data_IF_510080369991
#
_entry.id   IF_510080369991
#
_cell.length_a   1.000
_cell.length_b   1.000
_cell.length_c   1.000
_cell.angle_alpha   90.00
_cell.angle_beta   90.00
_cell.angle_gamma   90.00
#
_symmetry.space_group_name_H-M   'P 1'
#
loop_
_entity.id
_entity.type
_entity.pdbx_description
1 polymer ?
#
# COMPACT_ATOMS: atom_id res chain seq x y z
N UNK A 1 -3.04 11.19 21.64
CA UNK A 1 -3.73 11.48 22.81
C UNK A 1 -3.66 10.09 23.94
N UNK A 2 -3.57 9.13 24.15
CA UNK A 2 -3.34 8.01 25.04
C UNK A 2 -1.73 7.64 25.21
N UNK A 3 -1.07 7.46 24.10
CA UNK A 3 0.13 7.06 24.17
C UNK A 3 0.72 8.35 24.81
N UNK A 4 0.94 9.17 23.97
CA UNK A 4 1.77 10.55 23.94
C UNK A 4 1.06 11.86 25.37
N UNK A 5 -0.44 11.21 25.98
CA UNK A 5 -0.60 11.76 27.26
C UNK A 5 -0.65 13.73 26.94
N UNK A 6 -0.34 14.09 25.77
CA UNK A 6 -0.34 15.27 25.44
C UNK A 6 -1.21 15.44 24.51
N UNK A 7 -2.74 16.38 24.75
CA UNK A 7 -4.12 16.25 23.28
C UNK A 7 -3.62 17.54 22.18
N UNK A 8 -2.43 17.95 22.97
CA UNK A 8 -2.08 19.11 21.75
C UNK A 8 -0.72 19.05 20.86
N UNK A 9 -0.13 17.91 21.16
CA UNK A 9 0.63 17.30 20.03
C UNK A 9 -0.06 16.33 18.84
N UNK A 10 -1.21 16.31 19.13
CA UNK A 10 -2.19 15.36 17.94
C UNK A 10 -1.98 15.96 16.58
N UNK A 11 -2.22 16.96 16.49
CA UNK A 11 -2.80 18.11 15.49
C UNK A 11 -0.91 18.41 14.96
N UNK A 12 0.14 18.26 15.47
CA UNK A 12 1.40 18.31 15.06
C UNK A 12 1.87 16.89 14.39
N UNK A 13 1.49 16.04 14.81
CA UNK A 13 1.83 14.37 14.53
C UNK A 13 1.37 14.01 13.47
N UNK A 14 -0.09 14.58 13.05
CA UNK A 14 -0.79 14.39 12.02
C UNK A 14 -0.12 15.32 10.83
N UNK A 15 0.21 16.65 11.30
CA UNK A 15 0.77 17.46 10.27
C UNK A 15 2.06 16.90 9.63
N UNK A 16 2.59 16.05 10.73
CA UNK A 16 4.02 15.63 10.08
C UNK A 16 3.68 14.42 9.53
N UNK A 17 3.22 13.79 9.34
CA UNK A 17 2.81 12.66 8.56
C UNK A 17 2.87 13.21 7.37
N UNK A 18 1.36 14.23 7.24
CA UNK A 18 1.36 14.79 5.72
C UNK A 18 2.14 15.07 5.39
N UNK A 19 3.12 16.14 6.05
CA UNK A 19 4.13 16.91 5.15
C UNK A 19 4.96 15.63 4.53
N UNK A 20 5.32 14.55 5.43
CA UNK A 20 5.83 13.22 5.28
C UNK A 20 5.34 12.37 3.89
N UNK A 21 3.95 12.42 3.28
CA UNK A 21 2.66 11.43 2.77
C UNK A 21 3.82 12.54 0.99
N UNK A 22 3.55 14.43 1.60
CA UNK A 22 3.89 15.31 0.22
C UNK A 22 5.00 14.71 -0.44
N UNK A 23 6.26 14.73 0.17
CA UNK A 23 7.54 14.20 0.04
C UNK A 23 7.37 12.85 -0.79
N UNK A 24 6.88 11.91 0.04
CA UNK A 24 6.89 10.05 -0.42
C UNK A 24 5.82 10.56 -2.13
N UNK A 25 5.20 11.35 -2.09
CA UNK A 25 4.47 11.39 -3.43
C UNK A 25 5.51 12.04 -4.77
N UNK A 26 6.24 12.77 -4.33
CA UNK A 26 7.02 13.48 -5.00
C UNK A 26 8.60 12.78 -5.18
N UNK A 27 8.83 11.52 -4.77
CA UNK A 27 9.83 10.86 -4.52
C UNK A 27 9.31 9.62 -5.43
N UNK A 28 7.97 8.85 -6.05
CA UNK A 28 7.59 7.78 -5.99
C UNK A 28 8.03 7.96 -8.10
N UNK A 29 7.82 8.90 -8.82
CA UNK A 29 8.11 9.22 -10.14
C UNK A 29 9.69 8.40 -10.27
N UNK A 30 10.82 9.34 -9.78
CA UNK A 30 12.25 8.99 -9.34
C UNK A 30 12.55 8.01 -9.55
N UNK A 31 11.72 7.12 -8.23
CA UNK A 31 12.49 5.85 -7.82
C UNK A 31 11.57 5.05 -9.23
N UNK A 32 11.06 4.94 -9.19
CA UNK A 32 10.07 3.80 -10.24
C UNK A 32 10.78 4.27 -11.91
N UNK A 33 11.55 5.47 -12.29
CA UNK A 33 12.03 5.45 -13.30
C UNK A 33 13.22 4.98 -13.48
N UNK A 34 14.14 4.66 -12.18
CA UNK A 34 15.08 4.16 -11.94
C UNK A 34 15.06 3.02 -11.80
N UNK A 35 14.28 2.10 -10.65
CA UNK A 35 14.27 0.59 -10.33
C UNK A 35 12.87 0.38 -10.90
N UNK A 36 12.56 -0.80 -11.70
CA UNK A 36 11.43 -1.99 -11.80
C UNK A 36 10.14 -1.24 -10.50
N UNK A 37 8.72 -1.00 -10.99
CA UNK A 37 7.80 -0.76 -10.02
C UNK A 37 7.61 -1.48 -8.78
N UNK A 38 7.45 -3.10 -9.51
CA UNK A 38 7.30 -4.08 -8.52
C UNK A 38 8.05 -4.49 -7.37
N UNK A 39 9.52 -3.96 -7.94
CA UNK A 39 10.77 -4.67 -6.89
C UNK A 39 10.27 -2.79 -5.61
N UNK A 40 10.23 -1.91 -6.23
CA UNK A 40 9.86 -0.64 -5.68
C UNK A 40 8.96 -0.62 -4.21
N UNK A 41 7.50 -1.27 -5.11
CA UNK A 41 6.60 -1.76 -4.46
C UNK A 41 6.97 -2.75 -3.13
N UNK A 42 7.81 -3.59 -3.59
CA UNK A 42 7.63 -4.72 -2.67
C UNK A 42 8.84 -4.30 -1.69
N UNK A 43 10.10 -4.02 -1.91
CA UNK A 43 10.78 -3.13 -1.20
C UNK A 43 10.32 -1.85 0.39
N UNK A 44 9.33 -1.61 -0.60
CA UNK A 44 9.42 -0.44 0.71
C UNK A 44 7.93 -0.70 1.26
N UNK A 45 6.91 -1.63 0.97
CA UNK A 45 6.25 -2.06 2.18
C UNK A 45 6.71 -3.02 2.74
N UNK A 46 8.01 -3.76 2.85
CA UNK A 46 8.74 -4.49 3.55
C UNK A 46 9.23 -3.82 4.21
N UNK A 47 10.09 -2.57 3.86
CA UNK A 47 10.56 -1.91 4.91
C UNK A 47 9.60 -0.68 5.89
N UNK A 48 8.41 -0.52 5.32
CA UNK A 48 6.98 0.31 6.00
C UNK A 48 6.72 -0.93 7.23
N UNK A 49 7.48 -2.58 7.00
CA UNK A 49 6.81 -3.66 7.94
C UNK A 49 7.76 -3.19 9.29
N UNK A 50 9.16 -3.16 8.68
CA UNK A 50 10.31 -3.42 9.75
C UNK A 50 10.38 -1.99 10.34
N UNK A 51 10.02 -1.11 10.16
CA UNK A 51 9.73 0.29 10.37
C UNK A 51 8.61 0.39 11.35
N UNK A 52 7.50 -0.06 11.41
CA UNK A 52 6.49 -0.27 12.00
C UNK A 52 6.74 -1.49 13.02
N UNK A 53 7.28 -2.54 13.02
CA UNK A 53 7.57 -3.17 14.28
C UNK A 53 8.60 -2.50 15.18
N UNK A 54 10.25 -1.81 14.33
CA UNK A 54 10.70 -0.99 15.13
C UNK A 54 9.65 0.04 16.30
N UNK A 55 8.95 0.99 15.93
CA UNK A 55 8.08 1.79 16.26
C UNK A 55 7.55 1.04 17.81
N UNK A 56 7.15 0.03 17.84
CA UNK A 56 6.35 -0.84 18.81
C UNK A 56 7.33 -1.02 19.98
N UNK A 57 8.84 -0.82 19.45
CA UNK A 57 9.78 -1.14 20.86
C UNK A 57 10.41 0.43 20.98
N UNK A 58 10.10 1.54 20.43
CA UNK A 58 10.09 2.85 21.02
C UNK A 58 9.07 3.26 22.30
N UNK A 59 10.34 3.54 23.21
CA UNK A 59 9.74 3.80 24.06
C UNK A 59 8.22 5.22 24.23
N UNK A 60 7.05 5.10 25.30
CA UNK A 60 5.82 6.03 24.86
C UNK A 60 6.75 7.85 25.61
N UNK A 61 7.63 8.02 26.05
CA UNK A 61 7.71 9.63 26.73
C UNK A 61 8.80 9.58 25.46
N UNK A 62 9.27 8.96 24.33
CA UNK A 62 10.74 9.56 23.34
C UNK A 62 10.00 10.25 22.17
N UNK A 63 9.21 11.21 22.55
CA UNK A 63 8.00 12.24 21.53
C UNK A 63 8.80 12.01 20.11
N UNK A 64 10.11 12.97 20.34
CA UNK A 64 10.83 13.03 18.85
C UNK A 64 11.20 11.60 18.42
N UNK A 65 11.68 10.50 18.79
CA UNK A 65 12.02 9.19 17.97
C UNK A 65 10.40 8.94 17.01
N UNK A 66 8.94 9.17 17.97
CA UNK A 66 7.80 8.63 17.41
C UNK A 66 7.29 9.77 16.25
N UNK A 67 8.03 11.17 16.00
CA UNK A 67 7.43 11.95 15.54
C UNK A 67 8.53 12.03 13.52
N UNK A 68 9.31 11.47 14.72
CA UNK A 68 10.88 10.82 13.42
C UNK A 68 10.19 9.30 12.36
N UNK A 69 9.74 8.63 13.10
CA UNK A 69 9.23 7.44 12.85
C UNK A 69 7.59 8.01 11.91
N UNK A 70 6.75 8.71 12.40
CA UNK A 70 5.54 8.72 11.65
C UNK A 70 6.28 9.47 10.69
N UNK A 71 6.76 10.29 11.11
CA UNK A 71 7.37 10.97 9.32
C UNK A 71 8.01 10.04 8.24
N UNK A 72 8.87 9.23 8.39
CA UNK A 72 9.16 8.40 7.77
C UNK A 72 8.20 7.42 6.85
N UNK A 73 7.51 7.19 8.15
CA UNK A 73 6.47 6.32 7.93
C UNK A 73 5.53 6.95 6.58
N UNK A 74 5.34 8.04 6.76
CA UNK A 74 4.26 8.99 5.73
C UNK A 74 4.68 8.91 4.39
N UNK A 75 6.33 9.35 4.54
CA UNK A 75 7.09 9.13 3.18
C UNK A 75 6.83 8.01 2.40
N UNK A 76 6.96 6.65 2.57
CA UNK A 76 7.41 5.24 2.69
C UNK A 76 5.93 4.82 2.18
N UNK A 77 4.92 5.38 3.02
CA UNK A 77 3.83 5.45 2.56
C UNK A 77 2.72 5.51 1.40
N UNK A 78 3.57 6.98 1.27
CA UNK A 78 2.92 7.66 0.43
C UNK A 78 3.99 7.54 -1.62
N UNK A 79 4.67 7.24 -1.03
CA UNK A 79 5.49 6.69 -2.39
C UNK A 79 4.83 5.23 -2.20
N UNK A 80 4.18 4.29 -2.10
CA UNK A 80 3.91 2.95 -2.49
C UNK A 80 2.31 3.56 -3.11
N UNK A 81 1.40 4.40 -2.85
CA UNK A 81 0.33 4.80 -3.32
C UNK A 81 0.21 5.05 -4.49
N UNK A 82 0.92 5.84 -5.63
CA UNK A 82 1.05 5.87 -6.85
C UNK A 82 0.91 5.11 -7.45
N UNK A 83 2.59 3.95 -6.64
CA UNK A 83 2.95 2.70 -7.59
C UNK A 83 1.75 1.72 -7.83
N UNK A 84 1.12 1.70 -6.77
CA UNK A 84 -0.16 0.80 -6.86
C UNK A 84 -1.02 0.94 -8.35
N UNK A 85 -1.43 2.49 -7.67
CA UNK A 85 -2.43 2.72 -9.02
C UNK A 85 -1.58 2.29 -10.77
N UNK A 86 -0.55 2.68 -10.65
CA UNK A 86 0.55 2.10 -11.84
C UNK A 86 0.17 1.10 -12.23
N UNK A 87 0.47 0.02 -11.16
CA UNK A 87 0.83 -1.23 -11.42
C UNK A 87 -1.22 -2.13 -11.53
N UNK A 88 -1.98 -1.72 -11.22
CA UNK A 88 -3.39 -1.61 -11.53
C UNK A 88 -3.47 -1.07 -13.22
N UNK A 89 -2.78 0.11 -13.60
CA UNK A 89 -2.97 0.37 -15.03
C UNK A 89 -2.21 -0.84 -15.90
N UNK A 90 -1.71 -1.15 -15.23
CA UNK A 90 -0.93 -2.16 -16.22
C UNK A 90 -1.32 -3.39 -16.20
N UNK A 91 -2.29 -3.42 -15.07
CA UNK A 91 -3.00 -5.07 -15.16
C UNK A 91 -4.45 -4.89 -16.38
N UNK A 92 -4.55 -3.90 -16.36
CA UNK A 92 -5.73 -3.32 -17.70
C UNK A 92 -5.08 -3.41 -18.87
N UNK A 93 -3.89 -2.95 -19.24
CA UNK A 93 -3.36 -2.80 -20.54
C UNK A 93 -2.61 -4.18 -20.80
N UNK A 94 -2.39 -5.26 -19.86
CA UNK A 94 -2.25 -6.85 -19.88
C UNK A 94 -3.62 -7.33 -20.50
N UNK A 95 -4.81 -6.85 -19.76
CA UNK A 95 -5.90 -7.60 -19.82
C UNK A 95 -6.55 -7.07 -21.33
N UNK A 96 -6.26 -6.25 -21.60
CA UNK A 96 -6.56 -5.32 -23.39
C UNK A 96 -5.65 -6.66 -24.20
N UNK A 97 -4.26 -6.45 -24.07
CA UNK A 97 -3.34 -7.35 -24.78
C UNK A 97 -3.49 -8.60 -24.64
N UNK A 98 -4.59 -9.50 -23.73
CA UNK A 98 -5.07 -11.17 -23.66
C UNK A 98 -6.00 -10.84 -24.46
N UNK A 99 -7.57 -10.09 -24.65
CA UNK A 99 -8.71 -10.41 -24.52
C UNK A 99 -8.95 -9.52 -25.69
N UNK A 100 -8.33 -8.59 -26.27
CA UNK A 100 -8.84 -7.74 -27.30
C UNK A 100 -9.65 -6.26 -27.23
N UNK A 101 -9.85 -6.49 -25.98
CA UNK A 101 -10.62 -5.31 -25.13
C UNK A 101 -10.81 -4.49 -23.96
N UNK A 102 -10.28 -3.46 -23.98
CA UNK A 102 -9.95 -2.42 -22.71
C UNK A 102 -10.84 -2.52 -21.99
N UNK A 103 -10.62 -3.00 -20.43
CA UNK A 103 -12.47 -3.10 -19.93
C UNK A 103 -11.92 -1.98 -18.50
N UNK A 104 -11.10 -0.84 -18.53
CA UNK A 104 -10.51 -0.02 -17.95
C UNK A 104 -11.78 0.28 -16.45
N UNK A 105 -13.13 0.47 -16.61
CA UNK A 105 -14.07 0.98 -15.86
C UNK A 105 -14.47 -0.25 -14.91
N UNK A 106 -14.47 -1.47 -15.76
CA UNK A 106 -14.91 -2.56 -14.60
C UNK A 106 -13.58 -2.94 -13.88
N UNK A 107 -12.32 -3.19 -14.53
CA UNK A 107 -11.18 -3.54 -13.45
C UNK A 107 -10.84 -2.25 -12.56
N UNK A 108 -11.07 -0.64 -12.79
CA UNK A 108 -11.15 0.53 -11.70
C UNK A 108 -12.32 0.19 -10.82
N UNK A 109 -13.43 -0.23 -10.99
CA UNK A 109 -14.79 -0.73 -10.46
C UNK A 109 -14.22 -1.31 -9.53
N UNK A 110 -14.11 -2.53 -9.87
CA UNK A 110 -13.75 -3.58 -9.07
C UNK A 110 -12.38 -3.63 -8.11
N UNK A 111 -11.34 -2.42 -8.04
CA UNK A 111 -10.14 -2.02 -7.24
C UNK A 111 -10.90 -0.83 -6.52
N UNK A 112 -11.78 -0.66 -6.76
CA UNK A 112 -12.41 0.72 -5.78
C UNK A 112 -13.36 -0.44 -4.67
N UNK A 113 -14.04 -1.08 -4.80
CA UNK A 113 -14.95 -1.71 -4.27
C UNK A 113 -13.98 -2.50 -2.76
N UNK A 114 -12.95 -3.58 -3.64
CA UNK A 114 -12.24 -4.27 -2.93
C UNK A 114 -11.12 -3.10 -1.82
N UNK A 115 -10.61 -1.42 -2.29
CA UNK A 115 -10.12 -0.81 -1.18
C UNK A 115 -11.62 -0.44 -0.12
N UNK A 116 -12.72 -0.23 -0.54
CA UNK A 116 -13.78 -0.03 0.55
C UNK A 116 -13.81 -0.51 1.06
N UNK A 117 -14.38 -2.32 0.80
CA UNK A 117 -13.97 -3.13 1.58
C UNK A 117 -13.25 -3.34 2.30
N UNK A 118 -11.62 -3.73 2.16
CA UNK A 118 -10.42 -3.27 3.01
C UNK A 118 -10.93 -2.29 4.14
N UNK A 119 -11.33 -1.25 3.48
CA UNK A 119 -11.64 0.15 4.84
C UNK A 119 -12.76 -0.28 5.81
N UNK A 120 -13.92 -0.60 5.40
CA UNK A 120 -14.77 -0.99 6.08
C UNK A 120 -14.23 -2.60 7.11
N UNK A 121 -13.54 -4.17 6.56
CA UNK A 121 -12.82 -4.73 7.35
C UNK A 121 -12.07 -4.30 8.25
N UNK A 122 -11.12 -3.41 8.04
CA UNK A 122 -9.67 -2.29 9.00
C UNK A 122 -11.35 -1.52 9.83
N UNK A 123 -11.88 -1.24 9.72
CA UNK A 123 -12.78 -0.78 10.75
C UNK A 123 -13.44 -1.44 11.80
N UNK A 124 -14.00 -2.32 10.75
CA UNK A 124 -14.26 -3.30 11.86
C UNK A 124 -13.18 -4.31 12.89
N UNK A 125 -12.28 -4.46 11.97
CA UNK A 125 -11.02 -5.25 13.24
C UNK A 125 -10.71 -4.19 14.25
N UNK A 126 -10.46 -2.79 14.22
CA UNK A 126 -10.30 -1.69 15.21
C UNK A 126 -11.56 -2.15 16.26
N UNK A 127 -12.45 -2.14 15.81
CA UNK A 127 -13.43 -1.96 16.85
C UNK A 127 -13.76 -2.87 17.33
N UNK A 128 -13.54 -4.24 17.02
CA UNK A 128 -13.54 -5.88 17.84
C UNK A 128 -12.42 -5.51 18.30
N UNK A 129 -11.04 -5.32 18.60
CA UNK A 129 -9.96 -5.12 19.20
C UNK A 129 -9.84 -4.58 20.50
N UNK A 130 -10.52 -3.03 19.84
CA UNK A 130 -10.80 -2.11 21.07
C UNK A 130 -11.74 -2.16 22.03
N UNK A 131 -12.71 -2.66 21.86
CA UNK A 131 -14.07 -3.36 22.77
C UNK A 131 -13.32 -5.14 23.68
N UNK A 132 -12.84 -5.40 22.96
CA UNK A 132 -12.08 -6.83 23.31
C UNK A 132 -11.50 -6.30 24.53
N UNK A 133 -10.25 -5.04 24.46
CA UNK A 133 -9.74 -4.59 25.48
C UNK A 133 -9.71 -3.77 26.60
N UNK A 134 -10.97 -3.90 26.28
CA UNK A 134 -12.33 -2.62 27.62
C UNK A 134 -11.93 -0.92 27.27
N UNK A 135 -11.92 -0.84 26.15
CA UNK A 135 -11.77 0.74 25.89
C UNK A 135 -13.08 1.50 26.18
N UNK A 136 -12.42 2.47 26.47
CA UNK A 136 -13.69 3.63 27.09
C UNK A 136 -13.40 4.89 27.09
N UNK A 137 -14.09 5.16 25.93
CA UNK A 137 -13.86 6.77 25.26
C UNK A 137 -14.51 7.92 26.23
N UNK A 138 -15.23 7.16 27.44
CA UNK A 138 -15.72 8.60 28.11
C UNK A 138 -14.07 8.49 29.09
N UNK A 139 -13.60 7.50 29.67
CA UNK A 139 -12.66 7.20 30.41
C UNK A 139 -11.18 8.39 30.21
N UNK A 140 -10.67 9.14 31.21
CA UNK A 140 -9.77 9.80 31.62
C UNK A 140 -8.21 8.99 30.98
N UNK A 141 -8.45 7.50 31.62
CA UNK A 141 -7.22 6.92 31.04
C UNK A 141 -7.93 5.64 30.95
N UNK A 142 -6.80 5.20 30.05
CA UNK A 142 -7.02 3.64 29.35
C UNK A 142 -6.49 2.57 30.28
N UNK A 143 -6.63 1.34 29.98
CA UNK A 143 -6.28 0.18 30.96
C UNK A 143 -5.06 -0.26 30.58
N UNK A 144 -4.47 -0.85 30.64
CA UNK A 144 -2.93 -1.17 30.19
C UNK A 144 -2.95 -1.86 29.20
N UNK A 145 -4.24 -3.01 29.50
CA UNK A 145 -5.07 -3.85 27.90
C UNK A 145 -4.90 -3.17 26.69
N UNK A 146 -6.18 -2.06 27.32
CA UNK A 146 -6.36 -1.36 25.85
C UNK A 146 -5.04 -0.62 24.96
N UNK A 147 -3.64 0.23 26.32
CA UNK A 147 -2.66 0.76 25.61
C UNK A 147 -2.18 0.03 24.86
N UNK A 148 -1.96 -1.63 25.15
CA UNK A 148 -1.35 -2.22 24.65
C UNK A 148 -2.05 -2.73 23.19
N UNK A 149 -2.93 -2.75 23.10
CA UNK A 149 -3.66 -2.80 22.21
C UNK A 149 -3.90 -1.76 20.69
N UNK A 150 -4.03 -0.66 21.26
CA UNK A 150 -3.82 0.16 20.08
C UNK A 150 -2.54 0.40 20.00
N UNK A 151 -1.50 0.21 20.22
CA UNK A 151 0.05 0.17 20.24
C UNK A 151 0.20 -0.86 18.60
N UNK A 152 -0.44 -2.08 19.41
CA UNK A 152 -0.21 -3.20 18.63
C UNK A 152 -1.27 -2.95 17.13
N UNK A 153 -2.32 -1.90 17.57
CA UNK A 153 -3.15 -1.84 16.26
C UNK A 153 -2.15 -0.43 15.23
N UNK A 154 -1.45 0.29 15.51
CA UNK A 154 -0.41 1.53 15.42
C UNK A 154 0.76 0.41 14.49
N UNK A 155 1.20 -0.24 14.90
CA UNK A 155 2.56 -1.30 14.96
C UNK A 155 2.73 -2.46 14.04
N UNK A 156 1.85 -3.29 15.18
CA UNK A 156 1.92 -4.90 14.37
C UNK A 156 1.01 -4.98 12.87
N UNK A 157 -0.68 -4.75 13.30
CA UNK A 157 -1.20 -5.09 12.24
C UNK A 157 -1.21 -4.38 11.00
N UNK A 158 -0.32 -3.08 10.90
CA UNK A 158 0.47 -2.79 9.66
C UNK A 158 1.12 -3.37 8.94
N UNK A 159 1.90 -3.91 9.85
CA UNK A 159 2.98 -4.12 9.31
C UNK A 159 2.95 -5.74 8.58
N UNK A 160 1.76 -6.73 9.49
CA UNK A 160 1.90 -7.93 8.92
C UNK A 160 0.86 -7.20 7.32
N UNK A 161 0.10 -6.38 7.67
CA UNK A 161 -0.76 -5.75 5.90
C UNK A 161 0.21 -5.62 4.98
N UNK A 162 1.69 -4.94 5.43
CA UNK A 162 2.57 -4.19 4.62
C UNK A 162 3.71 -5.72 3.85
N UNK A 163 3.69 -6.51 4.81
CA UNK A 163 4.27 -7.91 4.52
C UNK A 163 3.49 -9.14 3.35
N UNK A 164 1.94 -8.69 4.03
CA UNK A 164 1.14 -9.81 3.01
C UNK A 164 0.91 -8.75 1.47
N UNK A 165 0.78 -7.81 1.54
CA UNK A 165 0.65 -6.94 0.41
C UNK A 165 2.23 -6.88 -0.16
N UNK A 166 3.23 -7.00 0.05
CA UNK A 166 4.62 -7.55 -0.49
C UNK A 166 4.92 -8.83 -1.11
N UNK A 167 4.46 -9.52 -0.61
CA UNK A 167 4.21 -10.92 -0.72
C UNK A 167 3.09 -11.60 -1.94
N UNK A 168 2.32 -11.07 -1.88
CA UNK A 168 0.97 -11.07 -2.89
C UNK A 168 1.22 -10.27 -3.98
N UNK A 169 2.40 -9.45 -4.18
CA UNK A 169 2.56 -8.36 -5.23
C UNK A 169 4.15 -9.34 -5.91
N UNK A 170 4.91 -9.92 -5.33
CA UNK A 170 5.99 -10.72 -5.54
C UNK A 170 5.74 -12.09 -5.83
N UNK A 171 4.63 -12.93 -5.57
CA UNK A 171 4.20 -14.18 -6.03
C UNK A 171 3.87 -14.14 -7.41
N UNK A 172 2.48 -12.97 -7.51
CA UNK A 172 1.23 -12.86 -8.43
C UNK A 172 1.78 -11.85 -9.46
N UNK A 173 2.28 -10.64 -9.11
CA UNK A 173 2.33 -9.76 -9.93
C UNK A 173 3.81 -9.48 -10.94
N UNK A 174 3.22 -10.64 -12.32
CA UNK A 174 4.40 -10.94 -13.01
C UNK A 174 4.77 -9.58 -14.23
N UNK A 175 3.99 -8.19 -14.16
CA UNK A 175 4.19 -7.49 -15.77
C UNK A 175 5.60 -6.63 -14.90
N UNK A 176 6.51 -7.35 -14.92
CA UNK A 176 7.79 -6.52 -14.83
C UNK A 176 7.98 -5.56 -15.69
N UNK A 177 8.85 -4.73 -16.10
CA UNK A 177 9.27 -3.55 -16.74
C UNK A 177 9.48 -4.38 -18.20
N UNK A 178 10.19 -5.46 -18.64
CA UNK A 178 10.68 -5.34 -20.25
C UNK A 178 9.34 -6.23 -21.01
N UNK A 179 8.34 -7.23 -19.69
CA UNK A 179 7.30 -7.62 -20.41
C UNK A 179 6.87 -6.42 -20.45
N UNK A 180 6.23 -5.79 -20.13
CA UNK A 180 5.02 -4.41 -19.73
C UNK A 180 5.74 -3.75 -21.14
N UNK A 181 7.00 -3.08 -21.21
CA UNK A 181 7.44 -2.68 -22.87
C UNK A 181 6.99 -3.29 -23.67
N UNK A 182 7.36 -4.74 -24.51
CA UNK A 182 6.81 -5.54 -25.62
C UNK A 182 5.38 -5.45 -25.56
N UNK A 183 4.09 -5.71 -24.61
CA UNK A 183 2.94 -5.44 -24.58
C UNK A 183 2.46 -3.95 -24.80
N UNK A 184 3.01 -2.80 -24.26
CA UNK A 184 2.48 -1.66 -24.59
C UNK A 184 2.91 -1.18 -26.55
N UNK A 185 4.28 -1.40 -26.51
CA UNK A 185 4.22 -1.31 -27.93
C UNK A 185 3.32 -2.43 -29.11
N UNK A 186 3.10 -3.91 -28.44
CA UNK A 186 2.50 -4.30 -29.50
C UNK A 186 0.97 -3.70 -29.49
N UNK A 187 0.32 -3.52 -28.47
CA UNK A 187 -0.84 -2.81 -28.40
C UNK A 187 -1.11 -1.15 -29.12
N UNK A 188 -0.08 -0.26 -29.05
CA UNK A 188 0.34 0.41 -29.93
C UNK A 188 0.28 0.38 -31.44
N UNK A 189 0.91 -0.42 -31.57
CA UNK A 189 0.57 -1.19 -33.11
C UNK A 189 -0.32 -2.10 -33.57
N UNK A 190 -1.52 -1.88 -32.48
CA UNK A 190 -2.79 -2.65 -32.45
C UNK A 190 -2.75 -4.03 -32.88
N UNK A 191 -1.59 -4.31 -32.10
CA UNK A 191 -1.78 -6.30 -31.75
C UNK A 191 -2.27 -6.86 -30.56
N UNK A 192 -2.72 -7.78 -30.53
CA UNK A 192 -3.44 -8.55 -29.36
C UNK A 192 -2.70 -9.88 -29.43
N UNK A 193 -2.55 -10.37 -28.38
CA UNK A 193 -1.55 -12.00 -28.14
C UNK A 193 -3.08 -12.39 -29.24
N UNK A 194 -3.88 -12.91 -29.19
CA UNK A 194 -4.84 -13.35 -29.91
C UNK A 194 -4.50 -13.86 -31.35
N UNK A 195 -4.26 -12.45 -31.69
CA UNK A 195 -4.03 -12.11 -33.17
C UNK A 195 -2.28 -12.92 -34.06
N UNK A 196 -1.55 -13.14 -32.72
CA UNK A 196 0.05 -13.50 -33.21
C UNK A 196 -0.40 -15.01 -33.24
N UNK A 197 -1.15 -15.77 -32.23
CA UNK A 197 -1.68 -17.16 -31.86
C UNK A 197 -2.06 -17.78 -33.82
N UNK A 198 -2.70 -16.76 -33.89
CA UNK A 198 -3.85 -17.07 -35.14
C UNK A 198 -2.42 -16.89 -36.54
N UNK A 199 -1.82 -15.56 -36.05
CA UNK A 199 -1.06 -15.42 -37.51
C UNK A 199 -0.08 -16.74 -37.23
N UNK A 200 0.93 -16.93 -36.34
CA UNK A 200 1.49 -18.60 -35.89
C UNK A 200 1.21 -19.89 -37.02
N UNK A 201 -0.31 -19.99 -36.07
CA UNK A 201 -1.01 -21.42 -36.90
C UNK A 201 -1.00 -21.12 -38.92
N UNK A 202 -1.80 -19.83 -39.16
CA UNK A 202 -1.28 -19.82 -40.52
C UNK A 202 -0.40 -19.85 -41.13
N UNK A 203 0.96 -19.65 -40.67
CA UNK A 203 2.42 -20.10 -41.33
C UNK A 203 2.70 -20.99 -40.83
N UNK A 204 2.22 -22.07 -40.14
CA UNK A 204 2.53 -23.61 -40.40
C UNK A 204 1.64 -24.32 -41.31
N UNK A 205 0.51 -24.29 -41.72
CA UNK A 205 -0.33 -24.77 -42.82
C UNK A 205 0.38 -23.80 -43.87
#
# INVERSE_FOLDING_TARGET
>A
TWILGKPGVFVAFLTTYCVGNLIGSALAKPLTDWKCKVSVFCWTNALLAVISVAMFFVPMHATIAMFVFIFVIGVLHQLVTPIQWVMMSDTVDYGEWCNGKRLTGISFAGTLFVLKLGLALGGALIGWMLAGGGYDAAAKTQNSATISIIIALFTIVPAICYLLSAAIAKRYYTLKSPFLKTILEQLAQGAHRNEQEFTHKELQN
#
